data_IF_007657376141
#
_entry.id   IF_007657376141
#
_cell.length_a   1.000
_cell.length_b   1.000
_cell.length_c   1.000
_cell.angle_alpha   90.00
_cell.angle_beta   90.00
_cell.angle_gamma   90.00
#
_symmetry.space_group_name_H-M   'P 1'
#
loop_
_entity.id
_entity.type
_entity.pdbx_description
1 polymer ?
#
# COMPACT_ATOMS: atom_id res chain seq x y z
N UNK A 1 6.73 70.37 -27.51
CA UNK A 1 5.75 69.50 -26.68
C UNK A 1 6.29 67.93 -27.08
N UNK A 2 6.97 67.03 -26.33
CA UNK A 2 7.43 65.70 -26.41
C UNK A 2 6.43 64.83 -25.28
N UNK A 3 5.27 63.86 -26.24
CA UNK A 3 4.89 63.37 -25.18
C UNK A 3 5.77 61.94 -25.40
N UNK A 4 6.12 61.67 -24.12
CA UNK A 4 6.68 60.43 -23.56
C UNK A 4 6.19 59.14 -22.76
N UNK A 5 6.20 58.20 -24.17
CA UNK A 5 5.44 57.15 -24.27
C UNK A 5 5.72 56.60 -22.96
N UNK A 6 5.07 56.12 -21.69
CA UNK A 6 5.31 54.93 -20.72
C UNK A 6 4.87 54.00 -21.23
N UNK A 7 5.71 52.74 -21.65
CA UNK A 7 5.09 51.76 -21.42
C UNK A 7 5.10 51.10 -20.49
N UNK A 8 3.60 50.67 -19.89
CA UNK A 8 3.27 49.81 -18.73
C UNK A 8 3.59 48.69 -18.86
N UNK A 9 4.69 48.35 -18.39
CA UNK A 9 5.35 46.83 -18.01
C UNK A 9 3.87 45.98 -17.04
N UNK A 10 3.27 45.45 -17.48
CA UNK A 10 2.63 44.90 -16.80
C UNK A 10 3.03 43.66 -15.83
N UNK A 11 2.87 43.94 -14.11
CA UNK A 11 3.65 42.75 -13.50
C UNK A 11 2.37 41.86 -13.24
N UNK A 12 3.04 40.52 -13.90
CA UNK A 12 2.41 39.39 -13.23
C UNK A 12 2.95 39.21 -12.26
N UNK A 13 1.95 39.12 -11.05
CA UNK A 13 2.82 38.40 -9.74
C UNK A 13 2.80 36.95 -9.61
N UNK A 14 4.17 36.80 -9.56
CA UNK A 14 5.05 34.99 -9.27
C UNK A 14 3.94 34.88 -7.87
N UNK A 15 3.26 34.13 -8.00
CA UNK A 15 2.86 33.41 -6.61
C UNK A 15 4.28 32.05 -6.46
N UNK A 16 4.92 32.40 -5.23
CA UNK A 16 5.98 31.09 -4.79
C UNK A 16 5.19 30.50 -3.98
N UNK A 17 5.07 29.10 -4.28
CA UNK A 17 4.81 28.35 -3.21
C UNK A 17 5.73 27.79 -2.49
N UNK A 18 6.17 27.99 -0.98
CA UNK A 18 7.16 27.66 0.01
C UNK A 18 6.85 26.12 0.39
N UNK A 19 7.11 24.99 0.48
CA UNK A 19 6.87 24.12 1.26
C UNK A 19 7.98 23.62 2.29
N UNK A 20 7.48 23.51 3.76
CA UNK A 20 8.47 22.74 4.38
C UNK A 20 8.92 21.55 4.34
N UNK A 21 9.71 21.35 5.01
CA UNK A 21 10.86 20.08 5.02
C UNK A 21 10.24 19.03 5.60
N UNK A 22 9.50 19.80 6.90
CA UNK A 22 8.02 18.59 7.55
C UNK A 22 7.58 18.20 7.07
N UNK A 23 6.56 18.82 6.28
CA UNK A 23 5.80 18.28 5.18
C UNK A 23 6.51 17.13 3.89
N UNK A 24 7.50 16.94 3.36
CA UNK A 24 7.73 16.42 2.90
C UNK A 24 8.47 15.25 3.26
N UNK A 25 9.11 15.13 5.03
CA UNK A 25 9.28 13.71 5.28
C UNK A 25 7.85 13.26 5.99
N UNK A 26 7.12 14.18 6.34
CA UNK A 26 5.53 13.25 7.03
C UNK A 26 5.07 12.92 5.58
N UNK A 27 5.84 13.30 4.18
CA UNK A 27 4.92 12.43 3.18
C UNK A 27 5.63 11.20 2.98
N UNK A 28 6.89 11.26 3.19
CA UNK A 28 7.63 9.89 3.08
C UNK A 28 7.78 8.75 4.25
N UNK A 29 7.22 9.55 5.25
CA UNK A 29 7.28 8.52 6.68
C UNK A 29 5.41 8.11 6.40
N UNK A 30 4.52 9.24 5.85
CA UNK A 30 2.48 8.67 5.73
C UNK A 30 2.84 6.99 4.74
N UNK A 31 3.33 7.46 3.36
CA UNK A 31 3.82 6.18 2.54
C UNK A 31 4.51 4.97 3.37
N UNK A 32 5.68 5.05 4.06
CA UNK A 32 6.36 3.67 4.61
C UNK A 32 5.39 3.73 5.76
N UNK A 33 4.48 4.02 6.12
CA UNK A 33 3.52 3.41 7.14
C UNK A 33 2.57 2.80 6.93
N UNK A 34 1.95 3.13 5.21
CA UNK A 34 0.67 2.69 4.92
C UNK A 34 1.00 1.28 4.14
N UNK A 35 2.16 1.93 3.26
CA UNK A 35 2.64 0.34 2.89
C UNK A 35 3.20 -0.44 3.84
N UNK A 36 3.40 -0.22 5.10
CA UNK A 36 3.49 -1.39 5.98
C UNK A 36 2.53 -1.99 6.50
N UNK A 37 1.13 -0.92 6.77
CA UNK A 37 0.14 -1.48 7.19
C UNK A 37 -0.55 -2.55 5.92
N UNK A 38 -0.74 -2.11 4.69
CA UNK A 38 -1.16 -2.93 3.66
C UNK A 38 -0.62 -4.23 3.77
N UNK A 39 0.93 -4.38 3.86
CA UNK A 39 1.65 -5.57 3.61
C UNK A 39 1.44 -6.58 4.79
N UNK A 40 0.78 -5.68 6.20
CA UNK A 40 0.22 -6.38 7.33
C UNK A 40 -0.69 -7.08 6.87
N UNK A 41 -1.67 -6.44 6.42
CA UNK A 41 -3.17 -6.63 6.52
C UNK A 41 -3.52 -7.70 5.06
N UNK A 42 -2.25 -7.89 4.51
CA UNK A 42 -2.59 -9.10 3.72
C UNK A 42 -2.32 -10.83 4.63
N UNK A 43 -1.27 -10.52 5.67
CA UNK A 43 -1.50 -11.60 6.58
C UNK A 43 -3.48 -12.13 7.15
N UNK A 44 -4.14 -11.16 6.93
CA UNK A 44 -5.24 -12.21 7.27
C UNK A 44 -6.19 -12.18 6.28
N UNK A 45 -5.35 -12.58 4.75
CA UNK A 45 -6.30 -12.97 3.85
C UNK A 45 -6.58 -14.59 3.75
N UNK A 46 -7.28 -14.94 3.40
CA UNK A 46 -7.43 -16.70 3.23
C UNK A 46 -7.04 -17.39 2.17
N UNK A 47 -6.87 -18.62 2.50
CA UNK A 47 -6.06 -19.60 1.64
C UNK A 47 -6.95 -20.49 1.37
N UNK A 48 -7.66 -21.31 0.28
CA UNK A 48 -8.17 -22.00 -0.52
C UNK A 48 -8.04 -22.81 -1.02
N UNK A 49 -8.07 -24.48 -1.00
CA UNK A 49 -7.23 -25.17 -2.16
C UNK A 49 -8.31 -26.18 -2.81
N UNK A 50 -7.53 -26.62 -4.10
CA UNK A 50 -8.50 -27.48 -4.85
C UNK A 50 -7.72 -28.75 -5.12
N UNK A 51 -7.86 -29.99 -4.41
CA UNK A 51 -7.22 -31.12 -4.54
C UNK A 51 -7.40 -32.33 -5.82
N UNK A 52 -6.89 -32.81 -6.04
CA UNK A 52 -6.82 -33.76 -7.06
C UNK A 52 -7.10 -35.03 -5.79
N UNK A 53 -7.81 -36.42 -7.28
CA UNK A 53 -8.48 -37.61 -6.57
C UNK A 53 -7.06 -38.36 -5.82
N UNK A 54 -5.49 -38.03 -6.56
CA UNK A 54 -4.65 -38.54 -6.01
C UNK A 54 -4.18 -38.20 -4.91
N UNK A 55 -4.40 -37.12 -4.21
CA UNK A 55 -4.22 -36.16 -2.71
C UNK A 55 -3.26 -34.77 -3.60
N UNK A 56 -2.97 -34.71 -4.54
CA UNK A 56 -1.99 -33.76 -5.29
C UNK A 56 -3.02 -32.61 -5.19
N UNK A 57 -2.47 -30.81 -4.96
CA UNK A 57 -3.52 -29.61 -5.13
C UNK A 57 -3.13 -29.66 -6.85
N UNK A 58 -4.41 -29.18 -7.16
CA UNK A 58 -4.72 -28.55 -8.71
C UNK A 58 -4.43 -27.32 -8.82
N UNK A 59 -4.89 -26.62 -7.33
CA UNK A 59 -4.53 -24.99 -7.45
C UNK A 59 -4.56 -24.34 -6.04
N UNK A 60 -4.08 -23.72 -5.62
CA UNK A 60 -3.80 -22.87 -4.51
C UNK A 60 -4.49 -21.14 -4.61
N UNK A 61 -5.51 -20.76 -4.52
CA UNK A 61 -6.46 -19.76 -4.10
C UNK A 61 -6.37 -19.22 -3.06
N UNK A 62 -5.38 -18.05 -3.04
CA UNK A 62 -5.20 -16.91 -1.92
C UNK A 62 -6.27 -15.47 -2.29
N UNK A 63 -7.65 -15.57 -1.18
CA UNK A 63 -8.27 -14.25 -1.14
C UNK A 63 -7.51 -12.99 0.06
N UNK A 64 -7.50 -11.92 -0.98
CA UNK A 64 -7.11 -10.85 0.22
C UNK A 64 -7.68 -10.72 1.08
N UNK A 65 -7.14 -9.37 2.02
CA UNK A 65 -8.36 -8.63 2.87
C UNK A 65 -9.45 -7.61 2.00
N UNK A 66 -9.23 -7.36 0.74
CA UNK A 66 -9.55 -6.97 -0.08
C UNK A 66 -10.69 -7.23 -1.08
N UNK A 67 -10.71 -8.31 -1.17
CA UNK A 67 -11.84 -9.65 -1.54
C UNK A 67 -11.15 -9.89 -3.29
N UNK A 68 -9.54 -9.32 -3.17
CA UNK A 68 -8.53 -9.66 -4.40
C UNK A 68 -7.99 -10.99 -4.57
N UNK A 69 -8.70 -11.90 -5.24
CA UNK A 69 -8.01 -13.39 -5.61
C UNK A 69 -6.96 -13.50 -6.24
N UNK A 70 -5.74 -14.50 -5.60
CA UNK A 70 -4.93 -14.89 -6.53
C UNK A 70 -4.98 -16.09 -6.83
N UNK A 71 -4.53 -16.97 -8.02
CA UNK A 71 -4.41 -18.24 -7.84
C UNK A 71 -3.55 -18.56 -8.84
N UNK A 72 -2.85 -19.65 -8.37
CA UNK A 72 -1.81 -20.60 -8.89
C UNK A 72 -2.04 -21.75 -8.70
N UNK A 73 -1.15 -22.70 -9.68
CA UNK A 73 -0.67 -23.85 -10.07
C UNK A 73 -0.17 -24.39 -8.30
N UNK A 74 -0.86 -25.91 -7.42
CA UNK A 74 -0.79 -26.63 -6.93
C UNK A 74 1.36 -26.46 -6.44
N UNK A 75 1.45 -26.08 -7.08
CA UNK A 75 3.50 -26.59 -7.40
C UNK A 75 3.37 -27.69 -6.22
N UNK A 76 3.22 -28.62 -6.55
CA UNK A 76 3.60 -30.41 -6.71
C UNK A 76 3.51 -30.31 -5.15
N UNK A 77 2.64 -29.50 -4.45
CA UNK A 77 1.87 -29.64 -2.73
C UNK A 77 0.98 -30.51 -3.04
N UNK A 78 1.30 -31.67 -1.99
CA UNK A 78 0.18 -32.62 -1.12
C UNK A 78 -1.00 -32.06 -0.27
N UNK A 79 -2.59 -32.56 -0.62
CA UNK A 79 -3.51 -32.49 0.89
C UNK A 79 -2.58 -32.26 1.96
N UNK A 80 -1.64 -33.07 2.37
CA UNK A 80 -0.84 -32.97 3.73
C UNK A 80 0.24 -31.98 4.05
N UNK A 81 0.40 -31.46 2.90
CA UNK A 81 1.80 -30.45 3.54
C UNK A 81 0.40 -29.37 3.80
N UNK A 82 -1.14 -28.73 3.21
CA UNK A 82 -1.67 -27.94 3.45
C UNK A 82 -2.11 -28.22 5.33
N UNK A 83 -2.96 -30.02 5.65
CA UNK A 83 -3.57 -29.91 6.82
C UNK A 83 -2.96 -30.32 8.15
N UNK A 84 -1.17 -30.85 7.62
CA UNK A 84 -0.60 -30.77 9.25
C UNK A 84 0.18 -29.26 9.62
N UNK A 85 -0.01 -28.59 10.42
CA UNK A 85 0.32 -27.73 10.97
C UNK A 85 2.16 -27.36 11.05
N UNK A 86 2.81 -28.54 10.42
CA UNK A 86 3.97 -28.59 9.81
C UNK A 86 4.80 -28.77 8.46
N UNK A 87 3.85 -29.15 7.59
CA UNK A 87 3.33 -29.42 6.42
C UNK A 87 4.30 -27.99 5.64
N UNK A 88 4.85 -28.09 4.19
CA UNK A 88 5.44 -27.77 3.98
C UNK A 88 4.96 -26.35 3.29
N UNK A 89 3.63 -26.07 3.23
CA UNK A 89 2.98 -25.17 3.08
C UNK A 89 2.65 -24.06 4.07
N UNK A 90 3.11 -24.59 5.48
CA UNK A 90 2.70 -23.78 6.63
C UNK A 90 4.32 -22.47 6.27
N UNK A 91 5.34 -22.96 5.76
CA UNK A 91 6.76 -22.26 5.57
C UNK A 91 6.17 -21.04 5.05
N UNK A 92 7.13 -19.97 5.78
CA UNK A 92 6.59 -18.10 5.83
C UNK A 92 7.33 -18.37 4.21
N UNK A 93 8.53 -18.88 3.69
CA UNK A 93 8.64 -19.11 2.81
C UNK A 93 7.90 -19.02 1.21
N UNK A 94 6.85 -19.92 1.37
CA UNK A 94 5.81 -20.77 0.44
C UNK A 94 4.84 -19.48 0.54
N UNK A 95 4.50 -18.81 1.74
CA UNK A 95 3.47 -17.62 1.68
C UNK A 95 3.66 -16.20 0.79
N UNK A 96 5.01 -16.48 1.24
CA UNK A 96 5.53 -15.08 1.03
C UNK A 96 5.51 -14.33 -0.33
N UNK A 97 5.02 -15.25 -1.39
CA UNK A 97 4.59 -15.32 -2.85
C UNK A 97 3.29 -14.65 -2.75
N UNK A 98 2.27 -15.25 -2.17
CA UNK A 98 1.00 -14.64 -2.52
C UNK A 98 0.90 -13.63 -1.74
N UNK A 99 1.40 -12.91 -0.32
CA UNK A 99 1.64 -11.93 0.03
C UNK A 99 2.23 -10.67 -0.89
N UNK A 100 3.51 -11.10 -1.35
CA UNK A 100 3.68 -10.10 -2.41
C UNK A 100 3.10 -9.39 -3.46
N UNK A 101 2.33 -10.21 -4.04
CA UNK A 101 1.11 -10.55 -5.55
C UNK A 101 0.12 -9.83 -5.01
N UNK A 102 -0.29 -10.08 -3.69
CA UNK A 102 -1.47 -9.62 -3.42
C UNK A 102 -1.07 -7.66 -3.21
N UNK A 103 0.22 -7.82 -1.86
CA UNK A 103 0.51 -6.67 -2.14
C UNK A 103 0.35 -5.60 -2.98
N UNK A 104 1.07 -5.95 -4.28
CA UNK A 104 1.00 -5.44 -5.73
C UNK A 104 -0.72 -4.90 -6.41
N UNK A 105 -1.43 -6.01 -5.89
CA UNK A 105 -2.80 -5.83 -6.64
C UNK A 105 -3.39 -4.97 -5.57
N UNK A 106 -3.74 -5.32 -4.98
CA UNK A 106 -3.98 -4.14 -3.69
C UNK A 106 -3.28 -3.02 -3.09
N UNK A 107 -2.15 -2.56 -3.75
CA UNK A 107 -1.29 -1.25 -3.77
C UNK A 107 -2.28 0.08 -3.58
N UNK A 108 -3.61 -0.05 -4.66
CA UNK A 108 -4.25 1.50 -4.80
C UNK A 108 -4.91 1.65 -2.79
N UNK A 109 -5.26 0.67 -2.37
CA UNK A 109 -5.58 0.97 -0.72
C UNK A 109 -4.11 1.01 -0.01
N UNK A 110 -3.25 0.63 -0.65
CA UNK A 110 -2.00 1.26 0.18
C UNK A 110 -1.51 3.00 -0.06
N UNK A 111 -1.89 3.47 -1.23
CA UNK A 111 -1.91 4.94 -1.13
C UNK A 111 -3.08 5.29 -0.28
N UNK A 112 -4.23 5.16 -0.28
CA UNK A 112 -5.16 5.71 -0.15
C UNK A 112 -5.27 5.14 1.99
N UNK A 113 -4.09 4.43 2.41
CA UNK A 113 -4.45 4.56 4.08
C UNK A 113 -2.67 5.76 4.18
N UNK A 114 -2.16 5.72 3.11
CA UNK A 114 -0.43 6.82 3.26
C UNK A 114 -1.25 7.87 3.02
N UNK A 115 -2.26 8.37 2.11
CA UNK A 115 -3.23 9.70 2.53
C UNK A 115 -3.72 9.89 3.20
N UNK A 116 -4.29 9.37 3.97
CA UNK A 116 -5.03 9.32 4.78
C UNK A 116 -4.42 9.60 6.37
N UNK A 117 -3.17 8.90 6.37
CA UNK A 117 -1.96 8.69 7.32
C UNK A 117 -1.46 10.23 7.29
N UNK A 118 -1.06 11.17 6.18
CA UNK A 118 0.15 11.70 5.71
C UNK A 118 -1.53 13.37 6.39
N UNK A 119 -2.46 13.02 5.65
CA UNK A 119 -3.58 14.08 6.14
C UNK A 119 -3.82 14.09 7.91
N UNK A 120 -3.69 13.09 8.29
CA UNK A 120 -3.64 13.33 9.82
C UNK A 120 -2.57 13.89 10.30
N UNK A 121 -1.02 13.28 9.77
CA UNK A 121 0.16 14.09 10.18
C UNK A 121 -0.18 15.67 9.68
N UNK A 122 -0.44 15.84 8.45
CA UNK A 122 -0.59 17.83 8.15
C UNK A 122 -1.43 18.38 8.83
N UNK A 123 -2.69 17.72 9.72
CA UNK A 123 -3.15 18.70 10.73
C UNK A 123 -3.06 18.47 11.98
N UNK A 124 -2.16 17.90 12.54
CA UNK A 124 -1.22 17.93 13.67
C UNK A 124 -0.19 18.74 13.87
N UNK A 125 0.11 18.90 12.34
CA UNK A 125 1.29 19.64 12.41
C UNK A 125 0.82 21.29 12.24
N UNK A 126 -0.21 21.74 11.66
CA UNK A 126 -0.97 23.03 11.57
C UNK A 126 -2.03 23.55 12.41
N UNK A 127 -2.20 22.43 13.62
CA UNK A 127 -2.96 23.06 14.95
C UNK A 127 -1.45 22.58 16.04
N UNK A 128 -0.99 23.60 16.16
CA UNK A 128 -0.30 23.57 17.53
C UNK A 128 -1.43 23.78 18.35
N UNK A 129 -1.64 22.31 19.08
CA UNK A 129 -2.17 22.53 20.20
C UNK A 129 -1.55 22.68 21.40
N UNK A 130 -2.07 23.83 22.25
CA UNK A 130 -1.58 23.81 23.41
C UNK A 130 -2.64 23.23 24.38
N UNK A 131 -2.30 22.21 24.71
CA UNK A 131 -2.75 22.09 25.93
C UNK A 131 -2.85 23.28 26.96
N UNK A 132 -3.54 24.11 27.84
CA UNK A 132 -4.28 24.33 28.45
C UNK A 132 -4.35 23.55 29.84
#
# INVERSE_FOLDING_TARGET
>A
MGKKNRKTEDYIPTKTIIIRKSSIINLIISFVFGFGILFGLEHLGEFSYRPLNDGTLLSINYETYFDNEIETEGNGFQKMDIYYKNGEFHKYSNKLYYYVESFKKDAKFGFLISITIFSVLCFFNYFNFELK
#
